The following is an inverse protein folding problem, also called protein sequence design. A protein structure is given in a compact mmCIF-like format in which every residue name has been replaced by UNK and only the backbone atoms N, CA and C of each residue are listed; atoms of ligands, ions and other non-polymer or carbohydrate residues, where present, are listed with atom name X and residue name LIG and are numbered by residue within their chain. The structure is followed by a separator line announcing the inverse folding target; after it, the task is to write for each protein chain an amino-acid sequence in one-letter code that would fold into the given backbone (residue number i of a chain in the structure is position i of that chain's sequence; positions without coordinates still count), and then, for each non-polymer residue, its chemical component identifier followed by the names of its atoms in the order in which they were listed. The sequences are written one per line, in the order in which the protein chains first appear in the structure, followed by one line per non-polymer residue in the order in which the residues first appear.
data_IF_479722156781
#
_entry.id   IF_479722156781
#
_cell.length_a   1.000
_cell.length_b   1.000
_cell.length_c   1.000
_cell.angle_alpha   90.00
_cell.angle_beta   90.00
_cell.angle_gamma   90.00
#
_symmetry.space_group_name_H-M   'P 1'
#
loop_
_entity.id
_entity.type
_entity.pdbx_description
1 polymer ?
#
# COMPACT_ATOMS: atom_id res chain seq x y z
N UNK A 1 -17.15 1.73 -5.70
CA UNK A 1 -16.03 1.03 -5.83
C UNK A 1 -15.80 0.14 -7.02
N UNK A 2 -14.66 -0.22 -7.30
CA UNK A 2 -14.28 -0.22 -8.62
C UNK A 2 -13.16 -1.05 -8.29
N UNK A 3 -13.59 -2.42 -8.63
CA UNK A 3 -12.20 -3.50 -8.63
C UNK A 3 -11.42 -3.25 -9.95
N UNK A 4 -10.21 -3.27 -9.38
CA UNK A 4 -9.19 -3.78 -11.22
C UNK A 4 -8.28 -4.78 -10.65
N UNK A 5 -8.31 -5.60 -11.81
CA UNK A 5 -7.47 -6.81 -11.92
C UNK A 5 -6.53 -7.08 -13.18
N UNK A 6 -5.34 -7.19 -12.80
CA UNK A 6 -4.51 -7.14 -14.29
C UNK A 6 -4.61 -8.41 -15.12
N UNK A 7 -4.97 -8.42 -16.56
CA UNK A 7 -5.71 -9.59 -17.26
C UNK A 7 -4.92 -9.13 -18.60
N UNK A 8 -3.64 -10.11 -18.60
CA UNK A 8 -2.79 -10.34 -19.89
C UNK A 8 -2.49 -8.74 -20.90
N UNK A 9 -1.53 -7.82 -20.09
CA UNK A 9 -1.24 -6.53 -20.11
C UNK A 9 -2.19 -5.66 -20.08
N UNK A 10 -3.48 -5.82 -20.22
CA UNK A 10 -5.12 -4.66 -19.93
C UNK A 10 -5.44 -5.05 -18.42
N UNK A 11 -6.16 -3.87 -18.46
CA UNK A 11 -6.77 -3.52 -17.19
C UNK A 11 -8.33 -3.91 -17.16
N UNK A 12 -8.63 -4.57 -16.53
CA UNK A 12 -9.83 -4.51 -16.60
C UNK A 12 -10.94 -4.71 -15.35
N UNK A 13 -12.32 -3.64 -15.28
CA UNK A 13 -12.40 -3.34 -14.12
C UNK A 13 -14.12 -4.21 -13.79
N UNK A 14 -13.59 -4.88 -12.45
CA UNK A 14 -15.15 -5.60 -12.38
C UNK A 14 -15.63 -5.49 -11.32
N UNK A 15 -16.99 -5.72 -11.10
CA UNK A 15 -18.28 -5.55 -10.51
C UNK A 15 -18.38 -5.79 -8.42
N UNK A 16 -17.73 -6.89 -9.33
CA UNK A 16 -17.85 -7.49 -8.04
C UNK A 16 -16.86 -8.56 -7.40
N UNK A 17 -15.67 -8.92 -6.34
CA UNK A 17 -15.01 -9.68 -6.57
C UNK A 17 -15.07 -10.42 -5.72
N UNK A 18 -16.45 -11.77 -5.75
CA UNK A 18 -17.05 -12.23 -4.79
C UNK A 18 -16.07 -13.25 -4.74
N UNK A 19 -14.91 -13.55 -5.80
CA UNK A 19 -14.48 -14.86 -5.67
C UNK A 19 -13.14 -14.38 -5.28
N UNK A 20 -12.20 -14.69 -3.97
CA UNK A 20 -10.94 -14.67 -3.59
C UNK A 20 -9.75 -14.83 -5.32
N UNK A 21 -8.84 -14.06 -5.36
CA UNK A 21 -8.07 -13.12 -4.48
C UNK A 21 -9.15 -11.87 -4.98
N UNK A 22 -8.89 -10.84 -3.54
CA UNK A 22 -9.69 -9.40 -3.50
C UNK A 22 -9.29 -8.57 -2.54
N UNK A 23 -9.67 -7.37 -2.96
CA UNK A 23 -9.16 -6.35 -1.56
C UNK A 23 -10.73 -5.88 -0.90
N UNK A 24 -10.83 -5.90 0.60
CA UNK A 24 -12.06 -4.81 0.83
C UNK A 24 -11.43 -3.85 1.66
N UNK A 25 -11.87 -2.95 1.33
CA UNK A 25 -11.83 -1.82 2.12
C UNK A 25 -13.22 -1.27 2.95
N UNK A 26 -12.95 -1.33 4.46
CA UNK A 26 -13.85 -1.23 5.60
C UNK A 26 -14.57 0.45 5.19
N UNK A 27 -15.58 0.82 5.42
CA UNK A 27 -16.16 2.25 5.39
C UNK A 27 -15.41 3.65 5.92
N UNK A 28 -15.23 2.99 7.23
CA UNK A 28 -15.36 3.65 8.47
C UNK A 28 -13.52 4.05 9.20
N UNK A 29 -12.85 3.13 8.45
CA UNK A 29 -11.53 2.96 8.96
C UNK A 29 -10.65 2.57 7.66
N UNK A 30 -9.35 3.48 8.32
CA UNK A 30 -8.36 3.28 7.00
C UNK A 30 -7.33 1.80 7.25
N UNK A 31 -8.21 0.52 7.05
CA UNK A 31 -7.70 -0.58 7.10
C UNK A 31 -8.14 -1.39 6.08
N UNK A 32 -6.96 -2.17 5.21
CA UNK A 32 -7.25 -2.97 4.22
C UNK A 32 -7.58 -4.38 4.55
N UNK A 33 -7.94 -5.20 4.19
CA UNK A 33 -8.54 -6.51 4.32
C UNK A 33 -8.00 -7.00 3.28
N UNK A 34 -7.14 -7.87 2.87
CA UNK A 34 -6.47 -8.89 1.61
C UNK A 34 -7.12 -10.48 1.74
N UNK A 35 -8.02 -10.71 0.62
CA UNK A 35 -8.59 -12.02 0.89
C UNK A 35 -7.90 -12.87 -0.09
N UNK A 36 -8.09 -14.34 0.09
CA UNK A 36 -7.22 -15.16 -0.74
C UNK A 36 -7.92 -16.07 -0.33
N UNK A 37 -7.50 -17.41 -0.69
CA UNK A 37 -8.52 -18.90 -0.68
C UNK A 37 -9.11 -19.16 0.87
N UNK A 38 -10.20 -19.71 0.79
CA UNK A 38 -10.86 -19.67 2.17
C UNK A 38 -9.93 -20.02 3.78
N UNK A 39 -9.60 -19.04 4.75
CA UNK A 39 -8.61 -19.51 5.68
C UNK A 39 -7.65 -18.16 5.61
N UNK A 40 -7.48 -17.72 4.20
CA UNK A 40 -6.51 -16.85 3.83
C UNK A 40 -6.69 -15.47 3.80
N UNK A 41 -6.53 -14.75 5.29
CA UNK A 41 -6.53 -13.10 4.87
C UNK A 41 -5.88 -12.47 5.76
N UNK A 42 -4.93 -10.76 5.21
CA UNK A 42 -4.16 -10.22 6.22
C UNK A 42 -4.99 -8.89 5.90
N UNK A 43 -5.08 -8.48 7.26
CA UNK A 43 -5.38 -7.06 7.25
C UNK A 43 -4.05 -6.11 7.46
N UNK A 44 -4.12 -5.16 6.80
CA UNK A 44 -3.07 -4.03 6.78
C UNK A 44 -3.88 -2.83 7.49
N UNK A 45 -3.15 -2.08 8.76
CA UNK A 45 -3.71 -1.22 9.40
C UNK A 45 -3.05 -0.01 8.87
N UNK A 46 -3.50 1.31 8.66
CA UNK A 46 -3.27 2.28 7.85
C UNK A 46 -2.35 3.11 8.92
N UNK A 47 -1.73 3.73 8.27
CA UNK A 47 0.04 4.52 9.54
C UNK A 47 -1.49 5.36 9.72
N UNK A 48 -0.81 6.12 11.02
CA UNK A 48 -1.49 7.12 11.60
C UNK A 48 -0.46 8.15 10.85
N UNK A 49 -1.94 9.77 10.43
CA UNK A 49 -1.73 10.50 9.59
C UNK A 49 -0.69 11.46 10.57
N UNK A 50 0.38 11.81 10.13
CA UNK A 50 0.97 13.53 10.39
C UNK A 50 0.30 14.49 10.62
N UNK A 51 0.34 15.72 11.58
CA UNK A 51 -0.05 16.52 11.47
C UNK A 51 0.14 17.71 10.35
N UNK A 52 -0.76 18.34 9.32
CA UNK A 52 -0.04 18.55 7.89
C UNK A 52 0.10 17.66 6.96
N UNK A 53 -0.10 16.35 6.80
CA UNK A 53 0.46 16.01 5.38
C UNK A 53 -1.41 15.56 5.28
N UNK A 54 -1.11 16.42 4.01
CA UNK A 54 -2.12 15.87 2.56
C UNK A 54 -2.16 14.69 2.75
N UNK A 55 -1.33 13.34 2.30
CA UNK A 55 -2.03 12.28 2.31
C UNK A 55 -0.88 11.70 3.17
N UNK A 56 -1.17 10.20 4.09
CA UNK A 56 -0.21 9.02 4.16
C UNK A 56 -0.54 7.58 3.46
N UNK A 57 0.75 6.94 3.23
CA UNK A 57 0.75 5.93 3.07
C UNK A 57 1.70 4.62 3.59
N UNK A 58 0.72 3.62 3.39
CA UNK A 58 0.76 2.60 4.21
C UNK A 58 1.91 1.34 3.32
N UNK A 59 3.24 1.47 3.06
CA UNK A 59 3.68 0.24 2.87
C UNK A 59 4.10 -0.74 3.89
N UNK A 60 3.50 -2.52 3.45
CA UNK A 60 3.80 -3.36 3.79
C UNK A 60 3.99 -4.57 2.52
N UNK A 61 4.98 -5.32 3.47
CA UNK A 61 5.24 -6.78 2.88
C UNK A 61 4.11 -7.67 3.37
N UNK A 62 4.04 -8.47 2.60
CA UNK A 62 3.25 -9.67 3.00
C UNK A 62 3.21 -10.99 2.33
N UNK A 63 3.43 -12.30 3.19
CA UNK A 63 3.62 -13.18 2.84
C UNK A 63 2.58 -13.18 1.56
N UNK A 64 3.13 -14.74 0.58
CA UNK A 64 1.96 -15.13 -0.68
C UNK A 64 0.86 -15.87 0.42
N UNK A 65 0.61 -16.59 1.53
CA UNK A 65 -0.57 -17.54 2.18
C UNK A 65 -1.39 -16.07 2.66
N UNK A 66 -1.04 -14.97 2.89
CA UNK A 66 -1.67 -13.88 3.44
C UNK A 66 -2.23 -14.34 5.01
N UNK A 67 -1.04 -14.91 5.94
CA UNK A 67 -1.30 -14.73 7.25
C UNK A 67 -0.41 -13.96 7.77
N UNK A 68 0.82 -13.63 7.19
CA UNK A 68 1.45 -12.93 7.78
C UNK A 68 1.84 -11.61 6.78
N UNK A 69 2.37 -10.61 7.26
CA UNK A 69 3.16 -9.67 6.83
C UNK A 69 3.57 -8.60 7.57
N UNK A 70 4.50 -7.54 7.01
CA UNK A 70 5.03 -6.20 8.07
C UNK A 70 4.96 -5.15 7.10
N UNK A 71 4.74 -3.91 8.57
CA UNK A 71 4.60 -2.35 7.70
C UNK A 71 6.09 -2.03 7.77
N UNK A 72 6.41 -1.77 6.93
CA UNK A 72 7.78 -1.52 6.29
C UNK A 72 7.83 -0.45 6.45
N UNK A 73 7.39 0.95 5.65
CA UNK A 73 7.26 1.86 6.13
C UNK A 73 5.83 2.97 6.10
N UNK A 74 5.86 4.11 6.54
CA UNK A 74 5.09 5.23 6.28
C UNK A 74 5.46 6.32 5.61
N UNK A 75 4.58 6.62 4.58
CA UNK A 75 5.37 8.18 3.80
C UNK A 75 4.25 8.73 3.96
N UNK A 76 4.80 9.87 4.34
CA UNK A 76 3.91 11.50 4.33
C UNK A 76 3.93 12.30 3.77
N UNK A 77 3.15 12.72 2.55
CA UNK A 77 3.26 13.53 2.00
C UNK A 77 2.90 15.00 2.12
N UNK A 78 3.41 16.28 2.38
CA UNK A 78 2.85 17.29 3.09
C UNK A 78 3.23 18.16 1.40
N UNK A 79 2.30 18.75 0.88
CA UNK A 79 2.65 19.19 -0.75
C UNK A 79 3.53 18.85 -1.47
N UNK A 80 4.88 19.26 -1.32
CA UNK A 80 5.89 18.81 -2.20
C UNK A 80 7.16 18.34 -1.26
N UNK A 81 6.66 17.93 -0.22
CA UNK A 81 7.79 17.45 0.73
C UNK A 81 7.17 15.84 1.12
N UNK A 82 7.97 14.64 1.13
CA UNK A 82 8.07 13.35 1.37
C UNK A 82 9.02 13.71 2.63
N UNK A 83 7.99 12.56 3.82
CA UNK A 83 8.64 12.23 5.08
C UNK A 83 8.51 10.59 5.00
N UNK A 84 9.85 9.91 5.31
CA UNK A 84 9.36 8.52 5.04
C UNK A 84 9.66 7.96 6.92
N UNK A 85 8.64 7.43 7.59
CA UNK A 85 9.05 6.68 9.06
C UNK A 85 9.22 5.31 8.62
N UNK A 86 10.50 4.97 8.95
CA UNK A 86 11.14 3.18 8.80
C UNK A 86 10.15 2.57 9.53
N UNK A 87 9.21 1.70 9.55
CA UNK A 87 8.93 1.04 10.36
C UNK A 87 8.95 -0.64 10.81
N UNK A 88 10.48 -1.06 10.22
CA UNK A 88 10.83 -2.08 10.05
C UNK A 88 11.50 -2.61 11.45
N UNK A 89 11.04 -3.97 11.71
CA UNK A 89 11.53 -4.38 13.15
C UNK A 89 13.20 -4.62 12.95
N UNK A 90 14.01 -4.19 14.01
CA UNK A 90 15.32 -4.56 13.55
C UNK A 90 15.93 -5.91 13.99
N UNK A 91 14.82 -6.64 14.37
CA UNK A 91 15.42 -8.22 15.12
C UNK A 91 14.33 -8.83 14.14
N UNK A 92 13.82 -9.19 12.96
CA UNK A 92 12.58 -9.38 12.16
C UNK A 92 13.22 -9.39 10.39
N UNK A 93 13.85 -8.14 10.05
CA UNK A 93 14.07 -7.79 8.59
C UNK A 93 15.04 -8.82 8.25
N UNK A 94 15.22 -9.66 7.26
CA UNK A 94 15.64 -10.00 6.28
C UNK A 94 16.80 -9.32 5.16
N UNK A 95 17.94 -9.79 5.86
CA UNK A 95 19.41 -8.53 5.44
C UNK A 95 18.65 -8.62 3.32
N UNK A 96 18.29 -9.00 2.31
CA UNK A 96 17.59 -8.47 1.60
C UNK A 96 16.46 -7.38 1.24
N UNK A 97 15.64 -7.03 2.26
CA UNK A 97 14.61 -6.28 2.60
C UNK A 97 15.67 -5.11 3.09
N UNK A 98 16.51 -4.87 3.59
CA UNK A 98 17.79 -3.98 3.87
C UNK A 98 18.22 -3.18 2.60
N UNK A 99 18.88 -3.69 1.65
CA UNK A 99 19.12 -3.53 0.45
C UNK A 99 18.04 -2.76 -0.26
N UNK A 100 16.79 -3.90 -0.39
CA UNK A 100 15.74 -3.28 -0.93
C UNK A 100 15.43 -1.85 -0.93
N UNK A 101 15.09 -1.87 0.40
CA UNK A 101 14.17 -0.72 1.49
C UNK A 101 15.30 1.31 1.44
N UNK A 102 16.61 0.47 0.97
CA UNK A 102 17.61 1.47 0.88
C UNK A 102 17.64 2.01 -0.78
N UNK A 103 17.35 1.10 -1.86
CA UNK A 103 16.96 1.67 -2.80
C UNK A 103 16.11 2.36 -2.74
N UNK A 104 14.35 1.63 -2.16
CA UNK A 104 13.15 2.62 -1.90
C UNK A 104 13.49 3.68 -1.57
N UNK A 105 14.02 4.05 -0.25
CA UNK A 105 14.21 5.31 -0.18
C UNK A 105 15.27 6.32 -0.82
N UNK A 106 16.16 5.64 -1.50
CA UNK A 106 17.21 6.59 -2.57
C UNK A 106 16.04 7.17 -3.52
N UNK A 107 15.34 5.78 -3.72
CA UNK A 107 14.31 6.61 -5.07
C UNK A 107 13.35 7.16 -4.49
N UNK A 108 12.97 7.10 -3.65
CA UNK A 108 11.79 8.27 -2.96
C UNK A 108 12.51 9.75 -2.33
N UNK A 109 14.06 9.65 -2.16
CA UNK A 109 14.63 11.00 -2.23
C UNK A 109 14.41 11.44 -3.47
N UNK A 110 14.95 11.21 -4.45
CA UNK A 110 14.68 11.22 -5.58
C UNK A 110 13.16 11.42 -6.24
N UNK A 111 12.51 11.25 -5.77
CA UNK A 111 10.71 11.59 -6.51
C UNK A 111 10.54 13.11 -5.95
N UNK A 112 10.47 14.21 -6.51
CA UNK A 112 10.38 15.55 -6.30
C UNK A 112 8.53 15.31 -6.55
N UNK A 113 7.92 15.00 -6.69
CA UNK A 113 5.85 14.55 -6.95
C UNK A 113 5.64 13.26 -6.06
N UNK A 114 5.05 13.55 -5.71
CA UNK A 114 3.80 12.43 -4.96
C UNK A 114 3.38 11.05 -6.09
N UNK A 115 2.85 11.65 -6.95
CA UNK A 115 2.42 11.15 -8.60
C UNK A 115 2.97 9.38 -8.55
N UNK A 116 4.64 9.93 -8.04
CA UNK A 116 4.99 8.84 -8.55
C UNK A 116 6.08 7.76 -7.56
N UNK A 117 4.80 7.49 -6.28
CA UNK A 117 5.32 6.45 -5.16
C UNK A 117 4.99 5.07 -5.85
N UNK A 118 4.04 5.10 -6.51
CA UNK A 118 3.76 3.62 -6.92
C UNK A 118 4.63 3.14 -7.77
N UNK A 119 5.33 3.60 -8.52
CA UNK A 119 6.39 3.22 -9.47
C UNK A 119 7.81 3.40 -8.29
N UNK A 120 7.87 3.51 -7.22
CA UNK A 120 9.02 3.10 -6.34
C UNK A 120 8.72 2.21 -5.57
N UNK A 121 6.93 1.91 -5.50
CA UNK A 121 6.87 0.37 -4.34
C UNK A 121 6.93 -0.69 -5.54
N UNK A 122 6.53 -0.46 -6.67
CA UNK A 122 6.55 -1.55 -7.41
C UNK A 122 7.98 -1.96 -7.97
N UNK A 123 8.70 -1.03 -7.86
CA UNK A 123 10.18 -1.35 -7.96
C UNK A 123 11.03 -2.38 -6.10
N UNK A 124 10.27 -1.87 -5.20
CA UNK A 124 10.90 -2.28 -3.90
C UNK A 124 10.11 -3.82 -4.24
N UNK A 125 8.92 -4.18 -4.73
CA UNK A 125 8.72 -5.85 -5.02
C UNK A 125 9.38 -6.37 -5.79
N UNK A 126 10.22 -6.54 -6.48
CA UNK A 126 11.48 -7.07 -7.54
C UNK A 126 12.49 -7.69 -6.74
N UNK A 127 13.39 -7.43 -5.45
CA UNK A 127 14.30 -8.14 -4.76
C UNK A 127 13.45 -8.97 -3.33
N UNK A 128 12.07 -9.30 -3.47
CA UNK A 128 11.36 -9.20 -1.85
C UNK A 128 10.47 -10.50 -2.79
N UNK A 129 11.16 -11.59 -1.63
CA UNK A 129 9.78 -12.99 -1.57
C UNK A 129 8.54 -12.44 -1.33
N UNK A 130 7.05 -12.08 -2.10
CA UNK A 130 6.13 -11.97 -1.65
C UNK A 130 5.06 -10.85 -2.29
N UNK A 131 4.09 -10.45 -1.80
CA UNK A 131 3.26 -9.17 -2.05
C UNK A 131 4.38 -7.71 -1.65
N UNK A 132 3.90 -6.83 -2.02
CA UNK A 132 4.33 -5.36 -2.05
C UNK A 132 3.18 -4.71 -1.80
N UNK A 133 1.89 -3.98 -0.65
CA UNK A 133 1.26 -3.55 -0.53
C UNK A 133 1.36 -1.76 -0.32
N UNK A 134 0.85 -0.98 -1.32
CA UNK A 134 0.48 0.77 -0.65
C UNK A 134 -0.51 0.42 -0.72
N UNK A 135 -0.66 1.30 0.68
CA UNK A 135 -2.02 1.87 0.97
C UNK A 135 -2.49 3.66 0.95
N UNK A 136 -3.13 4.07 0.52
CA UNK A 136 -2.90 5.01 0.40
C UNK A 136 -4.48 5.93 1.26
N UNK A 137 -4.11 6.71 2.14
CA UNK A 137 -5.18 7.52 2.84
C UNK A 137 -4.75 8.75 2.53
N UNK A 138 -6.04 9.69 2.77
CA UNK A 138 -6.12 11.38 2.94
C UNK A 138 -7.89 11.32 3.91
N UNK A 139 -7.40 12.64 4.96
CA UNK A 139 -7.99 12.52 6.12
C UNK A 139 -8.20 14.26 5.95
N UNK A 140 -9.80 14.34 6.29
CA UNK A 140 -10.11 16.10 6.35
C UNK A 140 -9.76 16.09 7.63
N UNK A 141 -9.12 17.72 7.41
CA UNK A 141 -8.53 17.93 8.49
C UNK A 141 -9.37 18.67 9.91
N UNK A 142 -10.57 18.36 9.44
CA UNK A 142 -11.73 18.58 10.58
C UNK A 142 -11.51 17.95 11.72
N UNK A 143 -12.05 18.21 12.81
CA UNK A 143 -12.39 17.58 13.94
C UNK A 143 -12.17 16.00 14.40
N UNK A 144 -12.90 15.73 13.28
CA UNK A 144 -13.25 13.89 13.30
C UNK A 144 -12.07 13.13 12.46
N UNK A 145 -11.28 13.70 11.68
CA UNK A 145 -10.24 13.28 10.89
C UNK A 145 -10.97 11.98 9.97
N UNK A 146 -11.92 12.19 9.48
CA UNK A 146 -12.96 11.92 8.27
C UNK A 146 -12.41 11.85 7.20
N UNK A 147 -11.84 10.25 6.77
CA UNK A 147 -10.82 9.46 5.77
C UNK A 147 -11.52 9.94 4.48
N UNK A 148 -11.39 10.72 3.91
CA UNK A 148 -12.13 11.26 2.56
C UNK A 148 -11.42 10.69 0.79
N UNK A 149 -10.34 9.83 1.16
CA UNK A 149 -9.83 9.38 -0.07
C UNK A 149 -9.04 8.33 0.38
N UNK A 150 -9.20 7.05 -0.26
CA UNK A 150 -8.36 5.43 0.03
C UNK A 150 -8.00 5.18 -1.46
N UNK A 151 -6.92 4.42 -1.42
CA UNK A 151 -6.62 3.65 -2.76
C UNK A 151 -5.50 2.64 -1.66
N UNK A 152 -5.59 1.58 -2.37
CA UNK A 152 -4.48 0.34 -2.47
C UNK A 152 -4.41 -0.69 -3.82
N UNK A 153 -2.90 -0.54 -3.55
CA UNK A 153 -2.62 -1.46 -4.63
C UNK A 153 -1.56 -2.43 -4.34
N UNK A 154 -1.68 -3.49 -4.76
CA UNK A 154 -0.87 -4.80 -4.54
C UNK A 154 0.38 -5.07 -5.47
N UNK A 155 1.81 -5.36 -5.55
CA UNK A 155 2.45 -5.58 -6.31
C UNK A 155 2.50 -7.12 -5.90
N UNK A 156 3.44 -7.35 -7.46
CA UNK A 156 4.27 -9.22 -6.73
C UNK A 156 5.10 -9.07 -8.40
N UNK A 157 6.49 -9.16 -8.27
CA UNK A 157 7.51 -9.18 -9.10
C UNK A 157 7.26 -8.14 -9.91
N UNK A 158 6.99 -6.67 -9.82
CA UNK A 158 6.58 -5.77 -10.60
C UNK A 158 5.50 -5.63 -11.39
N UNK A 159 4.59 -6.90 -11.13
CA UNK A 159 3.10 -6.97 -11.61
C UNK A 159 2.15 -6.13 -10.47
N UNK A 160 1.27 -5.29 -10.85
CA UNK A 160 0.04 -4.89 -9.90
C UNK A 160 -0.97 -6.12 -10.01
N UNK A 161 -1.36 -6.84 -8.83
CA UNK A 161 -2.37 -7.87 -9.17
C UNK A 161 -3.59 -7.32 -8.77
N UNK A 162 -3.83 -6.36 -7.84
CA UNK A 162 -5.06 -5.92 -7.35
C UNK A 162 -4.77 -4.22 -7.08
N UNK A 163 -5.97 -3.59 -7.53
CA UNK A 163 -6.10 -2.21 -7.34
C UNK A 163 -8.04 -1.80 -6.63
N UNK A 164 -7.87 -1.12 -5.75
CA UNK A 164 -9.07 -0.80 -4.99
C UNK A 164 -8.85 0.97 -5.01
N UNK A 165 -9.85 1.38 -5.14
CA UNK A 165 -9.98 2.87 -4.94
C UNK A 165 -11.60 3.36 -4.20
N UNK A 166 -11.97 4.07 -3.53
CA UNK A 166 -12.90 4.57 -2.65
C UNK A 166 -12.30 6.30 -2.43
N UNK A 167 -13.45 7.34 -3.07
CA UNK A 167 -13.49 8.67 -2.92
C UNK A 167 -13.06 9.21 -3.83
N UNK A 168 -12.72 10.42 -3.62
CA UNK A 168 -12.16 11.65 -4.68
C UNK A 168 -11.25 12.18 -4.09
N UNK A 169 -10.26 12.66 -4.80
CA UNK A 169 -9.19 14.10 -4.77
C UNK A 169 -9.80 14.91 -5.07
#
# INVERSE_FOLDING_TARGET
MSYYVADNEAWRSVSDPSSPPYIHIPEDTPEVNFVGAPGASYRLNGATPRPGADTTHTVAVIEDDLQSGSVVCAIHVEKNRVEVDDRRSPNNTPRCEDDAFERFQSALDEILIPVYLDDAVETLSEPLDGLVAIHTAQYDDRVERSCTYFRTSVFHEKTLLLEEERGSL
#
